data_IF_483065800477
#
_entry.id   IF_483065800477
#
_cell.length_a   1.000
_cell.length_b   1.000
_cell.length_c   1.000
_cell.angle_alpha   90.00
_cell.angle_beta   90.00
_cell.angle_gamma   90.00
#
_symmetry.space_group_name_H-M   'P 1'
#
loop_
_entity.id
_entity.type
_entity.pdbx_description
1 polymer ?
#
# COMPACT_ATOMS: atom_id res chain seq x y z
N UNK A 1 59.28 5.02 -24.89
CA UNK A 1 57.76 3.99 -25.32
C UNK A 1 56.83 4.73 -25.92
N UNK A 2 56.85 4.84 -27.35
CA UNK A 2 55.83 5.82 -28.73
C UNK A 2 54.34 4.59 -28.23
N UNK A 3 53.58 5.16 -27.10
CA UNK A 3 52.08 4.99 -27.03
C UNK A 3 51.73 4.00 -28.57
N UNK A 4 51.55 3.45 -28.71
CA UNK A 4 50.72 2.48 -30.03
C UNK A 4 49.58 3.60 -30.50
N UNK A 5 49.08 3.64 -31.20
CA UNK A 5 48.10 5.24 -31.30
C UNK A 5 46.76 3.43 -31.42
N UNK A 6 46.02 3.43 -30.96
CA UNK A 6 44.97 2.22 -31.44
C UNK A 6 44.18 2.60 -32.84
N UNK A 7 43.99 2.03 -33.58
CA UNK A 7 43.34 1.76 -34.43
C UNK A 7 41.48 1.82 -34.63
N UNK A 8 40.99 2.29 -35.49
CA UNK A 8 39.57 2.62 -34.95
C UNK A 8 39.19 1.76 -34.66
N UNK A 9 39.78 0.06 -35.64
CA UNK A 9 39.00 -1.00 -35.77
C UNK A 9 38.67 -1.97 -34.33
N UNK A 10 39.91 -1.28 -33.59
CA UNK A 10 40.25 -1.55 -32.05
C UNK A 10 39.51 -0.64 -30.77
N UNK A 11 39.40 0.40 -31.60
CA UNK A 11 38.30 1.90 -30.59
C UNK A 11 37.09 0.74 -31.23
N UNK A 12 36.55 0.70 -31.75
CA UNK A 12 35.16 -0.29 -32.31
C UNK A 12 34.88 -1.49 -30.97
N UNK A 13 36.33 -2.43 -31.19
CA UNK A 13 35.55 -3.38 -30.32
C UNK A 13 35.88 -3.01 -28.81
N UNK A 14 36.85 -2.38 -28.46
CA UNK A 14 36.96 -1.91 -27.46
C UNK A 14 35.45 -1.03 -26.81
N UNK A 15 34.70 -0.42 -27.25
CA UNK A 15 33.60 0.55 -27.17
C UNK A 15 32.28 -0.64 -26.81
N UNK A 16 32.48 -1.83 -28.10
CA UNK A 16 31.24 -2.77 -27.98
C UNK A 16 31.50 -3.87 -27.51
N UNK A 17 32.55 -4.61 -26.49
CA UNK A 17 33.03 -5.24 -25.21
C UNK A 17 32.38 -4.52 -24.53
N UNK A 18 33.04 -3.49 -24.28
CA UNK A 18 32.38 -2.14 -22.62
C UNK A 18 30.79 -2.41 -22.37
N UNK A 19 30.47 -2.22 -23.62
CA UNK A 19 28.79 -2.14 -23.99
C UNK A 19 28.10 -3.80 -23.24
N UNK A 20 28.49 -4.66 -24.08
CA UNK A 20 27.92 -5.75 -23.65
C UNK A 20 28.87 -6.06 -22.45
N UNK A 21 29.24 -5.84 -21.73
CA UNK A 21 30.04 -5.80 -20.31
C UNK A 21 28.80 -5.42 -19.62
N UNK A 22 28.47 -3.62 -19.75
CA UNK A 22 27.68 -3.06 -18.76
C UNK A 22 26.03 -3.68 -19.34
N UNK A 23 26.08 -3.96 -20.19
CA UNK A 23 24.44 -4.76 -20.70
C UNK A 23 24.20 -5.94 -19.45
N UNK A 24 25.64 -6.52 -19.66
CA UNK A 24 25.45 -7.69 -18.65
C UNK A 24 24.98 -7.48 -17.05
N UNK A 25 25.74 -6.46 -16.58
CA UNK A 25 25.96 -5.61 -15.04
C UNK A 25 24.42 -5.52 -14.98
N UNK A 26 23.81 -4.67 -15.70
CA UNK A 26 22.43 -3.81 -15.82
C UNK A 26 21.33 -5.47 -15.39
N UNK A 27 21.30 -6.68 -16.22
CA UNK A 27 21.13 -7.72 -16.43
C UNK A 27 21.34 -7.99 -15.01
N UNK A 28 22.02 -8.61 -14.50
CA UNK A 28 22.74 -8.97 -13.05
C UNK A 28 22.04 -8.20 -11.76
N UNK A 29 22.41 -6.72 -11.72
CA UNK A 29 21.17 -5.75 -10.45
C UNK A 29 19.63 -5.81 -10.91
N UNK A 30 19.46 -6.38 -12.23
CA UNK A 30 17.55 -6.32 -12.63
C UNK A 30 17.68 -7.54 -11.99
N UNK A 31 18.07 -8.55 -11.86
CA UNK A 31 17.71 -9.96 -10.98
C UNK A 31 17.98 -9.80 -9.62
N UNK A 32 18.56 -9.51 -8.79
CA UNK A 32 18.97 -8.93 -7.51
C UNK A 32 18.00 -8.32 -7.06
N UNK A 33 17.32 -6.94 -7.74
CA UNK A 33 16.79 -6.06 -6.99
C UNK A 33 15.21 -6.39 -7.61
N UNK A 34 14.74 -7.79 -7.96
CA UNK A 34 13.75 -8.66 -7.82
C UNK A 34 13.09 -8.02 -9.30
N UNK A 35 13.52 -6.82 -10.07
CA UNK A 35 12.91 -6.16 -11.01
C UNK A 35 12.35 -7.15 -12.34
N UNK A 36 13.48 -8.37 -12.77
CA UNK A 36 13.45 -8.99 -14.33
C UNK A 36 11.78 -9.87 -13.63
N UNK A 37 11.27 -9.94 -12.37
CA UNK A 37 9.90 -10.88 -12.28
C UNK A 37 8.46 -9.70 -13.11
N UNK A 38 8.66 -8.71 -12.81
CA UNK A 38 7.80 -7.94 -13.40
C UNK A 38 7.59 -8.19 -14.63
N UNK A 39 6.36 -7.89 -15.51
CA UNK A 39 6.48 -8.18 -17.20
C UNK A 39 7.17 -6.81 -17.93
N UNK A 40 7.06 -5.75 -17.42
CA UNK A 40 8.42 -4.54 -18.09
C UNK A 40 9.02 -4.65 -17.74
N UNK A 41 9.71 -5.51 -16.62
CA UNK A 41 11.26 -5.87 -16.38
C UNK A 41 11.83 -7.27 -17.15
N UNK A 42 10.80 -7.84 -17.32
CA UNK A 42 11.41 -8.72 -18.38
C UNK A 42 11.88 -8.72 -19.87
N UNK A 43 10.84 -7.88 -20.40
CA UNK A 43 10.95 -7.41 -21.78
C UNK A 43 12.25 -6.55 -21.65
N UNK A 44 12.20 -5.55 -20.34
CA UNK A 44 13.84 -4.85 -20.58
C UNK A 44 15.16 -5.74 -20.02
N UNK A 45 15.02 -6.88 -19.68
CA UNK A 45 15.74 -8.07 -19.82
C UNK A 45 16.47 -8.29 -21.25
N UNK A 46 14.71 -8.62 -22.13
CA UNK A 46 15.21 -8.83 -23.00
C UNK A 46 15.98 -7.86 -24.30
N UNK A 47 15.12 -7.02 -23.96
CA UNK A 47 16.64 -5.31 -24.70
C UNK A 47 17.33 -5.80 -24.59
N UNK A 48 18.43 -6.07 -22.99
CA UNK A 48 19.54 -6.00 -22.74
C UNK A 48 20.12 -6.98 -23.11
N UNK A 49 19.51 -8.07 -23.47
CA UNK A 49 20.75 -9.20 -24.03
C UNK A 49 20.41 -9.36 -25.60
N UNK A 50 19.41 -8.75 -26.12
CA UNK A 50 19.58 -8.19 -27.13
C UNK A 50 20.40 -6.95 -27.73
N UNK A 51 20.56 -6.49 -26.90
CA UNK A 51 21.60 -5.43 -26.96
C UNK A 51 23.48 -5.81 -26.92
N UNK A 52 23.22 -6.75 -25.69
CA UNK A 52 24.48 -7.25 -25.55
C UNK A 52 24.97 -8.36 -26.62
N UNK A 53 23.94 -8.73 -26.97
CA UNK A 53 24.29 -9.99 -28.37
C UNK A 53 24.72 -9.42 -29.98
N UNK A 54 23.92 -8.09 -29.87
CA UNK A 54 24.55 -7.18 -31.12
C UNK A 54 25.64 -6.75 -30.90
N UNK A 55 26.16 -6.30 -30.06
CA UNK A 55 27.37 -5.79 -29.43
C UNK A 55 28.22 -6.74 -29.49
N UNK A 56 28.25 -7.64 -28.97
CA UNK A 56 29.50 -9.16 -28.79
C UNK A 56 29.73 -9.66 -30.05
N UNK A 57 28.44 -10.02 -30.93
CA UNK A 57 28.62 -10.49 -32.38
C UNK A 57 29.06 -9.51 -33.30
N UNK A 58 28.87 -8.42 -33.27
CA UNK A 58 29.32 -7.02 -33.85
C UNK A 58 30.92 -7.11 -33.48
N UNK A 59 31.48 -6.80 -32.68
CA UNK A 59 32.85 -7.02 -31.99
C UNK A 59 33.61 -7.94 -32.22
N UNK A 60 32.80 -9.14 -32.24
CA UNK A 60 33.84 -10.52 -32.87
C UNK A 60 33.54 -10.28 -34.75
N UNK A 61 33.04 -9.90 -35.24
CA UNK A 61 33.23 -9.34 -36.93
C UNK A 61 34.00 -8.71 -36.78
N UNK A 62 34.13 -8.07 -36.51
CA UNK A 62 35.80 -7.23 -36.91
C UNK A 62 37.12 -7.90 -36.03
N UNK A 63 37.07 -8.69 -34.70
CA UNK A 63 38.67 -9.44 -34.11
C UNK A 63 38.66 -10.59 -35.69
N UNK A 64 37.35 -11.42 -35.68
CA UNK A 64 37.74 -12.40 -37.22
C UNK A 64 37.82 -11.53 -38.33
N UNK A 65 37.83 -10.56 -38.87
CA UNK A 65 38.38 -9.70 -39.91
C UNK A 65 39.44 -9.99 -40.71
N UNK A 66 40.13 -10.12 -41.85
CA UNK A 66 40.78 -10.38 -42.42
C UNK A 66 41.94 -11.54 -41.82
N UNK A 67 41.66 -12.33 -41.10
CA UNK A 67 41.84 -13.51 -40.65
C UNK A 67 41.71 -14.78 -41.52
N UNK A 68 43.09 -15.64 -41.69
CA UNK A 68 42.87 -17.01 -42.70
C UNK A 68 42.38 -18.13 -42.44
N UNK A 69 42.77 -18.20 -41.59
CA UNK A 69 42.27 -19.56 -40.67
C UNK A 69 41.11 -19.95 -40.72
N UNK A 70 40.58 -21.28 -40.92
CA UNK A 70 39.23 -21.81 -41.35
C UNK A 70 38.03 -21.29 -40.64
N UNK A 71 38.07 -21.54 -39.22
CA UNK A 71 37.44 -20.70 -38.03
C UNK A 71 37.22 -19.04 -38.04
N UNK A 72 38.07 -18.44 -38.95
CA UNK A 72 37.80 -16.88 -39.11
C UNK A 72 36.90 -16.50 -40.20
N UNK A 73 36.45 -17.56 -41.44
CA UNK A 73 35.82 -17.51 -42.31
C UNK A 73 34.33 -17.65 -42.06
N UNK A 74 34.40 -19.10 -41.08
CA UNK A 74 33.10 -18.92 -40.58
C UNK A 74 32.11 -17.86 -39.14
N UNK A 75 33.63 -17.29 -38.65
CA UNK A 75 33.42 -16.44 -37.18
C UNK A 75 33.04 -14.94 -37.99
N UNK A 76 33.43 -14.60 -38.68
CA UNK A 76 32.92 -13.33 -39.58
C UNK A 76 31.77 -13.14 -40.07
N UNK A 77 30.91 -14.81 -40.94
CA UNK A 77 29.55 -14.64 -41.17
C UNK A 77 28.75 -15.04 -40.01
N UNK A 78 29.25 -15.80 -39.42
CA UNK A 78 28.29 -16.06 -38.38
C UNK A 78 27.73 -14.98 -37.32
N UNK A 79 28.80 -14.10 -37.03
CA UNK A 79 28.84 -13.07 -36.29
C UNK A 79 28.25 -11.49 -36.73
N UNK A 80 28.74 -11.89 -38.20
CA UNK A 80 27.54 -10.45 -38.84
C UNK A 80 26.53 -10.62 -38.87
N UNK A 81 25.53 -12.32 -39.16
CA UNK A 81 24.14 -12.72 -39.37
C UNK A 81 23.90 -12.32 -37.72
N UNK A 82 24.57 -12.66 -37.01
CA UNK A 82 24.44 -12.99 -35.73
C UNK A 82 24.05 -11.01 -35.25
N UNK A 83 24.74 -10.29 -35.27
CA UNK A 83 24.68 -9.00 -35.26
C UNK A 83 23.50 -8.54 -35.73
N UNK A 84 23.46 -8.42 -37.24
CA UNK A 84 22.12 -8.02 -37.99
C UNK A 84 20.88 -8.28 -37.70
N UNK A 85 20.60 -9.68 -36.86
CA UNK A 85 19.43 -10.66 -36.11
C UNK A 85 19.01 -9.91 -34.96
N UNK A 86 20.27 -9.79 -33.93
CA UNK A 86 19.99 -8.74 -32.98
C UNK A 86 19.44 -7.63 -32.83
N UNK A 87 19.83 -6.76 -33.54
CA UNK A 87 19.71 -5.62 -33.70
C UNK A 87 18.32 -5.05 -34.51
N UNK A 88 17.63 -6.10 -35.66
CA UNK A 88 16.41 -6.05 -35.97
C UNK A 88 15.35 -6.00 -34.92
N UNK A 89 15.75 -7.26 -34.22
CA UNK A 89 14.94 -7.93 -33.19
C UNK A 89 14.81 -6.81 -31.57
N UNK A 90 15.73 -5.92 -31.62
CA UNK A 90 15.80 -5.11 -30.67
C UNK A 90 14.73 -4.19 -31.02
N UNK A 91 14.88 -3.39 -31.81
CA UNK A 91 14.30 -2.42 -32.56
C UNK A 91 12.92 -2.57 -32.40
N UNK A 92 12.34 -3.93 -32.16
CA UNK A 92 10.77 -4.46 -32.33
C UNK A 92 10.68 -4.93 -31.04
N UNK A 93 11.45 -5.25 -30.11
CA UNK A 93 11.19 -5.29 -28.80
C UNK A 93 11.51 -4.13 -28.20
N UNK A 94 12.12 -2.93 -28.25
CA UNK A 94 11.85 -1.76 -27.43
C UNK A 94 10.62 -0.86 -28.12
N UNK A 95 9.89 -1.38 -29.33
CA UNK A 95 8.49 -1.69 -29.47
C UNK A 95 7.40 -1.74 -28.84
N UNK A 96 7.49 -2.79 -28.26
CA UNK A 96 7.10 -4.05 -27.53
C UNK A 96 6.93 -3.72 -25.74
N UNK A 97 8.70 -3.38 -25.66
CA UNK A 97 8.74 -2.27 -24.20
C UNK A 97 7.56 -1.14 -24.22
N UNK A 98 7.56 -0.28 -25.22
CA UNK A 98 6.59 1.13 -24.91
C UNK A 98 5.37 0.50 -25.21
N UNK A 99 4.61 -0.40 -25.25
CA UNK A 99 3.18 -1.08 -25.41
C UNK A 99 2.99 -0.95 -24.33
N UNK A 100 3.77 -1.40 -23.17
CA UNK A 100 4.08 -2.07 -21.90
C UNK A 100 2.84 -0.63 -21.33
N UNK A 101 3.78 0.54 -21.50
CA UNK A 101 3.25 1.54 -20.75
C UNK A 101 1.70 2.15 -21.19
N UNK A 102 1.43 2.53 -22.62
CA UNK A 102 0.68 2.73 -23.05
C UNK A 102 -0.51 1.69 -22.56
N UNK A 103 -0.41 -0.11 -23.00
CA UNK A 103 -1.52 -0.95 -22.96
C UNK A 103 -2.18 -0.58 -21.57
N UNK A 104 -1.19 -0.44 -20.38
CA UNK A 104 -1.28 -0.72 -18.85
C UNK A 104 -2.80 0.25 -19.06
N UNK A 105 -2.68 1.65 -19.44
CA UNK A 105 -4.36 2.91 -19.64
C UNK A 105 -4.99 2.30 -20.61
N UNK A 106 -4.77 1.81 -21.65
CA UNK A 106 -5.41 1.65 -23.11
C UNK A 106 -5.00 0.38 -23.39
N UNK A 107 -5.81 -0.51 -23.34
CA UNK A 107 -5.22 -1.85 -23.94
C UNK A 107 -5.54 -2.25 -25.38
N UNK A 108 -4.64 -2.72 -26.24
CA UNK A 108 -4.41 -2.74 -27.39
C UNK A 108 -4.42 -1.69 -28.07
N UNK A 109 -4.18 -0.41 -27.87
CA UNK A 109 -3.91 0.64 -28.59
C UNK A 109 -2.82 0.81 -29.75
N UNK A 110 -2.25 -0.37 -29.42
CA UNK A 110 -0.60 -0.75 -30.05
C UNK A 110 -0.42 -1.82 -30.71
N UNK A 111 -2.07 -1.99 -31.21
CA UNK A 111 -1.58 -4.19 -31.98
C UNK A 111 -1.38 -3.32 -33.36
N UNK A 112 -1.77 -3.04 -34.15
CA UNK A 112 -1.40 -2.40 -35.12
C UNK A 112 -0.51 -2.06 -35.98
N UNK A 113 0.93 -0.66 -34.81
CA UNK A 113 2.13 -1.18 -34.86
C UNK A 113 2.76 -2.13 -34.37
N UNK A 114 2.25 -3.02 -33.49
CA UNK A 114 3.34 -4.12 -32.71
C UNK A 114 2.95 -4.77 -34.21
N UNK A 115 1.86 -5.40 -34.94
CA UNK A 115 1.57 -6.32 -36.50
C UNK A 115 2.81 -5.87 -37.22
N UNK A 116 2.99 -4.62 -37.46
CA UNK A 116 3.56 -4.08 -38.66
C UNK A 116 4.87 -4.23 -38.20
N UNK A 117 5.65 -3.50 -37.27
CA UNK A 117 6.99 -3.76 -36.63
C UNK A 117 7.41 -5.56 -36.79
N UNK A 118 6.28 -6.44 -36.12
CA UNK A 118 6.48 -8.40 -36.17
C UNK A 118 6.89 -8.17 -37.45
N UNK A 119 5.82 -7.57 -38.70
CA UNK A 119 5.97 -8.58 -39.54
C UNK A 119 7.36 -8.14 -40.78
N UNK A 120 7.35 -6.87 -39.91
CA UNK A 120 9.18 -5.94 -40.81
C UNK A 120 10.28 -7.15 -40.59
N UNK A 121 10.44 -7.19 -39.30
CA UNK A 121 11.06 -7.88 -38.17
C UNK A 121 11.29 -9.15 -38.78
N UNK A 122 10.05 -10.31 -39.43
CA UNK A 122 10.32 -11.31 -39.59
C UNK A 122 10.90 -11.43 -41.15
N UNK A 123 10.33 -10.45 -41.68
CA UNK A 123 10.86 -10.13 -43.60
C UNK A 123 11.93 -10.45 -43.21
N UNK A 124 12.64 -9.37 -42.49
CA UNK A 124 14.25 -8.91 -41.95
C UNK A 124 15.16 -9.96 -42.11
N UNK A 125 14.65 -10.77 -41.09
CA UNK A 125 15.26 -11.99 -40.37
C UNK A 125 15.12 -13.25 -41.42
N UNK A 126 14.52 -13.29 -42.79
CA UNK A 126 14.40 -14.19 -43.44
C UNK A 126 15.41 -13.74 -44.72
N UNK A 127 15.59 -12.40 -45.11
CA UNK A 127 16.17 -12.04 -46.15
C UNK A 127 18.16 -11.46 -45.12
N UNK A 128 17.69 -11.61 -44.02
CA UNK A 128 19.46 -11.90 -43.80
C UNK A 128 19.91 -13.49 -43.65
N UNK A 129 18.56 -14.55 -43.35
CA UNK A 129 18.97 -15.90 -44.12
C UNK A 129 19.49 -16.11 -45.58
N UNK A 130 18.87 -15.62 -46.65
CA UNK A 130 18.93 -15.50 -47.95
C UNK A 130 20.12 -14.85 -48.25
N UNK A 131 20.64 -13.76 -47.27
CA UNK A 131 21.88 -12.83 -47.24
C UNK A 131 23.27 -13.71 -47.41
N UNK A 132 23.24 -15.39 -46.53
CA UNK A 132 24.16 -16.06 -46.44
C UNK A 132 24.36 -17.09 -47.29
N UNK A 133 23.40 -17.17 -48.82
CA UNK A 133 23.82 -18.10 -49.57
C UNK A 133 23.46 -16.65 -51.15
N UNK A 134 23.28 -15.63 -50.95
CA UNK A 134 22.94 -14.54 -52.03
C UNK A 134 22.93 -13.02 -51.42
N UNK A 135 23.83 -12.66 -51.93
CA UNK A 135 24.95 -11.49 -51.52
C UNK A 135 23.95 -9.92 -51.89
N UNK A 136 22.64 -10.14 -50.80
CA UNK A 136 21.95 -9.04 -51.13
C UNK A 136 22.47 -7.36 -50.54
N UNK A 137 22.60 -7.57 -49.11
CA UNK A 137 23.20 -6.43 -48.27
C UNK A 137 24.56 -6.42 -48.10
N UNK A 138 25.05 -7.48 -48.16
CA UNK A 138 26.98 -7.36 -47.93
C UNK A 138 27.49 -8.92 -48.43
N UNK A 139 28.79 -9.12 -48.60
CA UNK A 139 29.23 -10.28 -48.87
C UNK A 139 30.68 -10.21 -48.14
N UNK A 140 31.22 -11.70 -47.83
CA UNK A 140 32.41 -11.87 -47.16
C UNK A 140 33.67 -11.65 -48.54
N UNK A 141 34.71 -11.25 -48.78
CA UNK A 141 35.82 -12.02 -49.98
C UNK A 141 36.27 -12.53 -49.28
N UNK A 142 37.19 -12.90 -50.48
CA UNK A 142 38.18 -14.24 -50.57
C UNK A 142 39.79 -13.84 -49.14
N UNK A 143 39.62 -12.34 -49.06
CA UNK A 143 40.50 -11.90 -47.80
C UNK A 143 39.72 -12.37 -46.25
N UNK A 144 38.45 -12.63 -46.48
CA UNK A 144 37.86 -12.87 -45.37
C UNK A 144 37.12 -10.99 -44.66
N UNK A 145 37.50 -10.19 -45.89
CA UNK A 145 36.77 -8.81 -45.16
C UNK A 145 35.61 -8.27 -45.61
N UNK A 146 35.06 -7.83 -44.56
CA UNK A 146 33.64 -7.24 -44.81
C UNK A 146 33.03 -6.28 -46.47
N UNK A 147 32.63 -6.69 -47.02
CA UNK A 147 32.06 -5.50 -47.96
C UNK A 147 30.59 -5.19 -47.95
N UNK A 148 30.18 -4.04 -48.64
CA UNK A 148 29.10 -3.83 -48.84
C UNK A 148 28.28 -3.65 -50.02
N UNK A 149 27.06 -4.53 -50.36
CA UNK A 149 26.65 -4.16 -51.68
C UNK A 149 25.96 -2.61 -51.77
N UNK A 150 26.06 -2.29 -53.06
CA UNK A 150 24.55 -0.80 -52.59
C UNK A 150 23.32 -0.88 -52.32
N UNK A 151 22.89 -2.51 -51.89
CA UNK A 151 21.79 -2.46 -51.33
C UNK A 151 21.69 -2.71 -49.55
N UNK A 152 23.17 -1.91 -49.51
CA UNK A 152 23.32 -1.61 -47.75
C UNK A 152 22.36 -1.55 -46.77
N UNK A 153 22.43 0.08 -47.80
CA UNK A 153 21.16 0.95 -46.85
C UNK A 153 19.94 0.24 -46.38
N UNK A 154 19.36 -0.64 -47.22
CA UNK A 154 17.66 -1.32 -46.59
C UNK A 154 18.11 -1.99 -45.64
N UNK A 155 19.14 -2.17 -44.83
CA UNK A 155 19.42 -3.13 -43.63
C UNK A 155 19.03 -2.08 -42.33
N UNK A 156 18.62 -0.57 -42.81
CA UNK A 156 18.55 0.16 -41.62
C UNK A 156 17.23 0.46 -41.71
N UNK A 157 16.14 -0.21 -42.65
CA UNK A 157 14.80 0.16 -42.49
C UNK A 157 14.08 -0.22 -41.58
N UNK A 158 13.92 -1.63 -40.94
CA UNK A 158 13.79 -1.98 -39.36
C UNK A 158 13.99 -0.91 -38.38
N UNK A 159 14.53 -0.68 -38.12
CA UNK A 159 15.40 0.49 -37.41
C UNK A 159 14.79 1.80 -37.88
N UNK A 160 14.30 2.80 -38.53
CA UNK A 160 14.11 3.68 -38.70
C UNK A 160 11.90 3.41 -38.73
N UNK A 161 11.75 1.98 -39.71
CA UNK A 161 10.03 2.07 -39.21
C UNK A 161 9.82 1.90 -37.60
N UNK A 162 10.71 1.65 -36.65
CA UNK A 162 10.80 1.17 -35.60
C UNK A 162 10.52 2.45 -34.47
N UNK A 163 11.33 3.60 -35.17
CA UNK A 163 11.80 5.11 -34.43
C UNK A 163 10.64 5.62 -35.02
N UNK A 164 9.71 5.72 -36.24
CA UNK A 164 8.54 6.12 -36.92
C UNK A 164 7.68 5.91 -35.84
N UNK A 165 7.56 4.42 -36.14
CA UNK A 165 6.15 3.67 -34.82
C UNK A 165 6.30 4.34 -33.66
N UNK A 166 7.37 4.35 -33.12
CA UNK A 166 7.57 5.35 -31.76
C UNK A 166 7.40 6.57 -31.86
N UNK A 167 7.40 7.70 -32.38
CA UNK A 167 6.97 9.04 -32.41
C UNK A 167 5.48 8.89 -32.48
N UNK A 168 4.95 7.98 -33.48
CA UNK A 168 3.60 7.63 -33.81
C UNK A 168 2.39 7.85 -32.67
N UNK A 169 3.31 6.66 -31.82
CA UNK A 169 2.73 6.52 -30.56
C UNK A 169 2.65 7.57 -30.00
N UNK A 170 4.23 8.03 -29.60
CA UNK A 170 4.49 9.12 -28.77
C UNK A 170 2.99 10.56 -28.96
N UNK A 171 3.28 10.72 -29.75
CA UNK A 171 2.49 11.97 -30.47
C UNK A 171 1.06 11.69 -30.09
N UNK A 172 0.30 9.91 -30.70
CA UNK A 172 -1.13 9.88 -30.68
C UNK A 172 -1.51 9.68 -28.92
N UNK A 173 -0.30 9.34 -27.87
CA UNK A 173 -0.56 8.94 -26.70
C UNK A 173 0.06 9.88 -25.65
N UNK A 174 0.29 10.97 -26.25
CA UNK A 174 0.89 11.91 -25.35
C UNK A 174 -0.17 12.04 -24.10
N UNK A 175 -1.52 12.32 -23.87
CA UNK A 175 -2.28 12.42 -22.86
C UNK A 175 -2.04 10.98 -21.94
N UNK A 176 -1.70 9.80 -22.07
CA UNK A 176 -1.51 8.47 -21.05
C UNK A 176 -0.31 8.40 -21.09
N UNK A 177 0.96 9.10 -21.38
CA UNK A 177 2.26 8.96 -21.01
C UNK A 177 2.60 10.14 -20.18
N UNK A 178 3.31 10.14 -19.21
CA UNK A 178 3.99 10.81 -18.57
C UNK A 178 5.38 11.28 -19.16
N UNK A 179 5.19 12.86 -18.82
CA UNK A 179 6.28 13.58 -19.43
C UNK A 179 7.79 12.91 -19.38
N UNK A 180 7.99 11.94 -18.09
CA UNK A 180 9.47 11.38 -17.98
C UNK A 180 9.22 10.22 -19.30
N UNK A 181 7.79 9.32 -19.40
CA UNK A 181 7.81 8.58 -20.59
C UNK A 181 8.62 8.59 -21.62
N UNK A 182 7.33 10.16 -22.44
CA UNK A 182 7.85 10.82 -23.16
C UNK A 182 9.30 11.17 -23.88
N UNK A 183 9.86 11.91 -22.61
CA UNK A 183 11.26 12.13 -22.79
C UNK A 183 12.04 11.16 -22.97
N UNK A 184 12.26 9.95 -22.01
CA UNK A 184 12.79 8.58 -22.45
C UNK A 184 12.92 7.99 -23.80
N UNK A 185 11.49 7.88 -23.83
CA UNK A 185 11.76 7.17 -25.41
C UNK A 185 11.67 7.70 -26.60
N UNK A 186 11.49 9.15 -26.52
CA UNK A 186 11.85 10.28 -27.59
C UNK A 186 13.66 10.01 -27.43
N UNK A 187 14.15 9.70 -26.33
CA UNK A 187 15.61 9.75 -26.57
C UNK A 187 16.05 8.79 -27.29
N UNK A 188 15.17 7.51 -27.26
CA UNK A 188 15.53 6.73 -28.26
C UNK A 188 15.65 7.05 -30.03
N UNK A 189 14.75 7.33 -30.26
CA UNK A 189 15.30 8.47 -31.53
C UNK A 189 16.09 9.43 -31.48
N UNK A 190 15.96 10.47 -30.74
CA UNK A 190 16.81 11.53 -31.09
C UNK A 190 18.11 10.85 -30.96
N UNK A 191 18.93 10.27 -29.93
CA UNK A 191 20.22 9.77 -29.84
C UNK A 191 20.76 9.31 -31.17
N UNK A 192 20.20 8.10 -31.84
CA UNK A 192 20.63 8.06 -33.18
C UNK A 192 20.57 8.67 -34.34
N UNK A 193 19.39 9.22 -34.31
CA UNK A 193 19.53 10.34 -35.29
C UNK A 193 20.20 11.29 -35.42
N UNK A 194 20.67 12.04 -34.02
CA UNK A 194 22.22 12.55 -33.75
C UNK A 194 23.62 11.99 -34.57
N UNK A 195 23.80 10.52 -34.06
CA UNK A 195 24.76 9.52 -34.50
C UNK A 195 25.11 9.38 -35.99
N UNK A 196 23.96 9.47 -36.57
CA UNK A 196 24.08 8.91 -38.23
C UNK A 196 24.75 10.12 -39.13
N UNK A 197 24.79 11.28 -38.61
CA UNK A 197 25.34 12.41 -39.96
C UNK A 197 26.68 12.05 -39.03
N UNK A 198 27.10 11.70 -38.02
CA UNK A 198 28.65 11.73 -37.05
C UNK A 198 29.27 10.69 -37.76
N UNK A 199 28.30 10.03 -38.31
CA UNK A 199 29.47 8.28 -38.35
C UNK A 199 29.12 8.55 -40.03
N UNK A 200 28.60 9.26 -40.67
CA UNK A 200 29.06 9.58 -41.99
C UNK A 200 30.50 10.26 -42.18
N UNK A 201 30.36 11.38 -41.03
CA UNK A 201 31.97 12.44 -41.16
C UNK A 201 33.50 11.52 -40.74
N UNK A 202 32.99 10.51 -39.51
CA UNK A 202 34.02 9.93 -38.74
C UNK A 202 33.76 8.20 -39.57
N UNK A 203 34.66 8.08 -40.77
CA UNK A 203 34.65 7.06 -41.25
C UNK A 203 35.28 5.67 -40.11
N UNK A 204 34.31 4.46 -39.86
CA UNK A 204 34.94 3.16 -39.08
C UNK A 204 34.28 3.66 -37.60
N UNK A 205 33.73 3.81 -36.98
CA UNK A 205 33.14 4.30 -35.50
C UNK A 205 31.90 3.68 -35.90
N UNK A 206 31.29 3.20 -35.04
CA UNK A 206 30.05 2.65 -34.68
C UNK A 206 29.09 3.24 -33.83
N UNK A 207 28.64 4.56 -34.29
CA UNK A 207 28.35 5.75 -33.45
C UNK A 207 26.97 4.73 -32.83
N UNK A 208 26.01 3.67 -33.89
CA UNK A 208 25.51 3.38 -33.41
C UNK A 208 24.70 2.30 -32.24
N UNK A 209 26.19 1.30 -32.28
CA UNK A 209 26.21 0.98 -31.13
C UNK A 209 26.33 1.66 -29.81
N UNK A 210 27.15 2.97 -29.60
CA UNK A 210 27.37 4.09 -28.43
C UNK A 210 25.95 4.38 -28.13
N UNK A 211 25.12 5.04 -28.96
CA UNK A 211 23.74 5.54 -28.81
C UNK A 211 22.33 4.39 -27.91
N UNK A 212 22.54 2.70 -28.59
CA UNK A 212 22.21 2.51 -28.41
C UNK A 212 22.31 1.63 -26.89
N UNK A 213 24.04 1.85 -26.68
CA UNK A 213 23.56 1.45 -25.39
C UNK A 213 23.28 2.35 -24.25
N UNK A 214 23.66 3.79 -24.46
CA UNK A 214 23.28 4.68 -23.72
C UNK A 214 21.62 5.20 -23.54
N UNK A 215 21.37 5.11 -24.40
CA UNK A 215 19.23 4.45 -24.58
C UNK A 215 19.44 3.29 -23.55
N UNK A 216 19.41 2.49 -23.37
CA UNK A 216 19.51 1.17 -22.81
C UNK A 216 19.87 1.88 -21.09
N UNK A 217 21.24 2.14 -20.92
CA UNK A 217 21.60 2.80 -19.64
C UNK A 217 20.39 3.91 -19.19
N UNK A 218 19.79 5.01 -19.76
CA UNK A 218 18.83 5.74 -19.38
C UNK A 218 17.36 5.17 -19.05
N UNK A 219 17.03 4.45 -19.88
CA UNK A 219 15.93 3.38 -19.49
C UNK A 219 15.70 3.08 -18.14
N UNK A 220 17.25 2.34 -17.65
CA UNK A 220 17.58 1.60 -16.16
C UNK A 220 17.14 2.70 -15.27
N UNK A 221 17.84 3.78 -15.37
CA UNK A 221 17.43 4.82 -14.94
C UNK A 221 16.11 5.33 -14.73
N UNK A 222 15.70 5.55 -15.47
CA UNK A 222 13.80 5.89 -15.84
C UNK A 222 13.28 4.63 -14.91
N UNK A 223 13.67 3.34 -15.16
CA UNK A 223 13.20 2.08 -14.20
C UNK A 223 13.19 2.37 -13.22
N UNK A 224 14.36 2.48 -12.42
CA UNK A 224 14.31 2.90 -11.34
C UNK A 224 13.68 4.37 -10.99
N UNK A 225 13.44 5.29 -11.16
CA UNK A 225 13.06 5.92 -10.48
C UNK A 225 11.68 6.43 -10.37
N UNK A 226 10.70 5.49 -11.60
CA UNK A 226 9.39 5.01 -11.46
C UNK A 226 9.67 4.53 -10.37
N UNK A 227 9.99 3.05 -10.39
CA UNK A 227 10.08 1.97 -8.98
C UNK A 227 10.00 3.20 -7.53
N UNK A 228 10.83 3.24 -7.63
CA UNK A 228 11.20 4.63 -6.43
C UNK A 228 9.96 5.53 -5.81
N UNK A 229 9.40 5.85 -7.02
CA UNK A 229 8.57 7.09 -7.04
C UNK A 229 6.80 6.20 -6.31
N UNK A 230 7.02 4.70 -7.06
CA UNK A 230 5.81 4.08 -6.93
C UNK A 230 6.09 3.39 -4.89
N UNK A 231 6.84 3.25 -5.08
CA UNK A 231 7.18 2.58 -3.14
C UNK A 231 6.67 4.42 -2.28
N UNK A 232 7.38 5.26 -2.59
CA UNK A 232 7.17 6.72 -2.08
C UNK A 232 6.16 6.88 -1.70
N UNK A 233 5.23 6.44 -2.84
CA UNK A 233 3.25 6.94 -2.81
C UNK A 233 3.09 5.62 -2.21
N UNK A 234 3.13 4.70 -1.81
CA UNK A 234 2.56 3.76 -1.14
C UNK A 234 2.68 3.43 0.42
N UNK A 235 4.20 4.18 0.30
CA UNK A 235 4.26 4.30 2.34
C UNK A 235 3.73 5.24 2.36
N UNK A 236 3.42 6.71 1.74
CA UNK A 236 3.33 7.70 1.87
C UNK A 236 1.20 7.51 2.40
N UNK A 237 0.59 7.13 1.28
CA UNK A 237 -0.99 6.23 1.98
C UNK A 237 -0.78 5.29 2.86
N UNK A 238 -0.15 4.56 3.47
CA UNK A 238 0.46 3.92 4.66
C UNK A 238 0.28 4.60 5.69
N UNK A 239 1.33 5.49 5.65
CA UNK A 239 1.81 6.78 6.65
C UNK A 239 0.13 7.17 7.21
N UNK A 240 -0.53 8.61 6.50
CA UNK A 240 -1.55 8.79 6.20
C UNK A 240 -2.36 7.86 6.88
N UNK A 241 -3.16 6.34 6.74
CA UNK A 241 -3.69 6.14 6.90
C UNK A 241 -4.25 5.35 8.08
N UNK A 242 -2.39 5.24 8.95
CA UNK A 242 -1.86 4.91 10.10
C UNK A 242 -2.35 6.29 11.19
N UNK A 243 -1.88 7.76 10.48
CA UNK A 243 -1.97 8.50 11.20
C UNK A 243 -3.66 8.79 11.61
N UNK A 244 -4.92 9.04 10.60
CA UNK A 244 -6.21 8.96 10.50
C UNK A 244 -6.70 7.87 11.67
N UNK A 245 -6.31 6.24 11.39
CA UNK A 245 -6.91 5.08 12.53
C UNK A 245 -6.47 6.03 14.11
N UNK A 246 -5.15 6.55 14.22
CA UNK A 246 -4.79 6.53 15.18
C UNK A 246 -5.75 7.90 16.34
N UNK A 247 -6.08 9.09 15.15
CA UNK A 247 -6.79 10.35 15.39
C UNK A 247 -7.86 9.90 15.58
N UNK A 248 -8.70 8.90 15.09
CA UNK A 248 -10.09 8.34 15.43
C UNK A 248 -9.82 7.85 16.18
N UNK A 249 -9.13 6.66 16.57
CA UNK A 249 -8.65 5.93 18.06
C UNK A 249 -8.65 6.75 19.23
N UNK A 250 -8.04 7.94 19.28
CA UNK A 250 -7.90 9.08 19.77
C UNK A 250 -9.43 9.91 20.27
N UNK A 251 -9.85 9.98 19.43
CA UNK A 251 -11.47 11.04 19.44
C UNK A 251 -12.36 9.68 19.97
N UNK A 252 -12.09 8.53 20.11
CA UNK A 252 -13.34 7.32 20.67
C UNK A 252 -12.76 7.43 21.98
N UNK A 253 -11.77 7.58 22.16
CA UNK A 253 -11.32 7.85 23.65
C UNK A 253 -11.67 8.82 24.38
N UNK A 254 -11.54 9.78 24.01
CA UNK A 254 -12.07 11.01 24.76
C UNK A 254 -13.37 11.32 24.54
N UNK A 255 -14.58 10.78 23.31
CA UNK A 255 -15.85 10.44 23.36
C UNK A 255 -16.37 9.38 24.36
N UNK A 256 -15.57 8.72 25.28
CA UNK A 256 -16.12 7.55 26.32
C UNK A 256 -15.99 8.82 27.50
N UNK A 257 -15.34 9.45 27.75
CA UNK A 257 -15.00 10.12 28.73
C UNK A 257 -16.40 11.09 29.03
N UNK A 258 -17.61 11.30 29.71
CA UNK A 258 -18.69 12.14 29.58
C UNK A 258 -17.82 13.87 30.02
N UNK A 259 -18.16 14.23 29.15
CA UNK A 259 -17.54 15.82 29.27
C UNK A 259 -18.65 16.69 30.25
N UNK A 260 -19.56 16.32 30.05
CA UNK A 260 -20.78 17.22 31.01
C UNK A 260 -20.69 16.83 32.14
N UNK A 261 -20.54 15.18 32.66
CA UNK A 261 -20.22 14.59 34.27
C UNK A 261 -19.02 15.20 34.81
N UNK A 262 -17.55 16.00 33.91
CA UNK A 262 -16.89 16.33 34.48
C UNK A 262 -17.14 17.49 35.29
N UNK A 263 -17.42 18.49 34.92
CA UNK A 263 -17.85 19.35 34.58
C UNK A 263 -18.55 19.87 36.10
N UNK A 264 -19.52 19.25 35.95
CA UNK A 264 -20.95 18.83 36.90
C UNK A 264 -20.28 18.26 38.12
N UNK A 265 -19.36 17.18 38.04
CA UNK A 265 -18.92 16.83 39.24
C UNK A 265 -17.69 17.98 40.19
N UNK A 266 -16.96 18.22 39.28
CA UNK A 266 -15.67 19.51 39.65
C UNK A 266 -16.52 20.40 39.88
N UNK A 267 -18.00 21.22 39.62
CA UNK A 267 -18.59 22.14 40.02
C UNK A 267 -19.44 22.06 41.51
N UNK A 268 -19.71 20.75 41.53
CA UNK A 268 -20.29 20.35 43.03
C UNK A 268 -18.90 20.30 44.23
N UNK A 269 -17.57 19.64 44.05
CA UNK A 269 -16.84 19.57 44.59
C UNK A 269 -16.23 20.90 45.09
N UNK A 270 -16.18 22.27 43.89
CA UNK A 270 -15.73 23.36 44.21
C UNK A 270 -17.06 23.94 45.33
N UNK A 271 -17.96 23.37 45.30
CA UNK A 271 -19.19 23.96 46.23
C UNK A 271 -18.87 23.67 47.72
N UNK A 272 -18.49 22.29 47.42
CA UNK A 272 -18.32 21.66 48.91
C UNK A 272 -17.30 22.21 49.46
N UNK A 273 -16.23 22.72 48.62
CA UNK A 273 -14.85 23.15 49.88
C UNK A 273 -15.31 24.28 50.42
N UNK A 274 -16.28 25.18 50.15
CA UNK A 274 -16.70 25.92 51.26
C UNK A 274 -17.84 25.70 52.18
N UNK A 275 -18.78 24.77 52.26
CA UNK A 275 -19.66 24.74 53.18
C UNK A 275 -18.75 23.31 54.22
N UNK A 276 -18.48 22.53 53.09
CA UNK A 276 -18.30 20.54 53.82
C UNK A 276 -16.83 20.55 53.65
N UNK A 277 -15.59 21.14 53.81
CA UNK A 277 -14.02 20.78 53.46
C UNK A 277 -13.82 19.53 53.51
N UNK A 278 -14.28 18.42 54.22
CA UNK A 278 -13.97 17.39 54.30
C UNK A 278 -14.71 16.07 53.51
N UNK A 279 -15.78 16.40 53.48
CA UNK A 279 -16.58 16.03 52.31
C UNK A 279 -16.07 16.50 50.86
N UNK A 280 -15.71 17.33 50.31
CA UNK A 280 -14.90 17.87 49.46
C UNK A 280 -13.64 17.10 49.39
N UNK A 281 -12.71 16.53 49.99
CA UNK A 281 -11.47 16.28 50.09
C UNK A 281 -11.89 13.89 49.53
N UNK A 282 -13.29 13.85 50.29
CA UNK A 282 -13.44 12.67 50.00
C UNK A 282 -13.85 12.72 47.59
N UNK A 283 -14.62 13.94 48.19
CA UNK A 283 -15.26 13.82 46.60
C UNK A 283 -13.91 14.06 45.49
N UNK A 284 -13.15 14.47 45.88
CA UNK A 284 -11.27 14.59 45.05
C UNK A 284 -10.79 13.11 44.75
N UNK A 285 -11.01 12.35 46.11
CA UNK A 285 -10.14 11.00 45.92
C UNK A 285 -11.28 10.22 45.30
N UNK A 286 -12.53 10.12 45.26
CA UNK A 286 -13.84 9.54 44.55
C UNK A 286 -13.17 9.16 42.84
N UNK A 287 -13.87 11.46 42.72
CA UNK A 287 -13.18 11.34 41.21
C UNK A 287 -12.18 11.02 40.37
N UNK A 288 -10.93 11.09 41.45
CA UNK A 288 -9.77 10.88 40.91
C UNK A 288 -9.91 8.96 40.54
N UNK A 289 -10.51 8.37 41.48
CA UNK A 289 -10.53 6.62 41.25
C UNK A 289 -11.84 6.79 40.49
N UNK A 290 -12.46 7.80 39.93
CA UNK A 290 -13.59 7.32 39.14
C UNK A 290 -12.97 7.47 37.53
N UNK A 291 -11.90 8.65 37.05
CA UNK A 291 -11.39 9.20 35.92
C UNK A 291 -9.85 8.21 35.47
N UNK A 292 -9.54 7.43 36.98
CA UNK A 292 -8.47 6.53 36.54
C UNK A 292 -9.01 5.44 36.32
N UNK A 293 -10.09 4.84 36.80
CA UNK A 293 -11.20 3.54 36.40
C UNK A 293 -11.27 3.27 35.00
N UNK A 294 -12.28 4.75 34.35
CA UNK A 294 -12.14 4.53 33.18
C UNK A 294 -10.76 4.97 32.04
N UNK A 295 -10.23 5.39 32.60
CA UNK A 295 -9.00 5.25 31.80
C UNK A 295 -8.13 4.00 31.47
N UNK A 296 -8.16 3.10 32.88
CA UNK A 296 -7.78 1.95 32.70
C UNK A 296 -8.75 1.15 32.09
N UNK A 297 -9.86 0.97 32.06
CA UNK A 297 -11.42 0.23 31.64
C UNK A 297 -11.39 0.68 30.09
N UNK A 298 -10.66 1.93 29.36
CA UNK A 298 -10.39 1.96 28.19
C UNK A 298 -9.87 1.14 27.24
N UNK A 299 -8.47 0.92 27.98
CA UNK A 299 -7.25 -0.19 27.56
C UNK A 299 -7.56 -1.47 27.74
N UNK A 300 -8.55 -1.96 28.35
CA UNK A 300 -9.18 -3.44 28.94
C UNK A 300 -9.24 -4.52 27.29
N UNK A 301 -8.90 -5.01 27.01
CA UNK A 301 -9.28 -6.23 26.11
C UNK A 301 -10.07 -7.37 27.05
N UNK A 302 -9.57 -7.27 28.40
CA UNK A 302 -10.14 -8.54 29.25
C UNK A 302 -11.26 -8.28 30.21
N UNK A 303 -11.96 -9.59 30.62
CA UNK A 303 -12.99 -9.41 31.53
C UNK A 303 -12.33 -8.91 32.53
N UNK A 304 -12.97 -8.48 33.78
CA UNK A 304 -12.85 -7.59 35.21
C UNK A 304 -13.85 -8.43 36.19
N UNK A 305 -13.36 -8.31 37.53
CA UNK A 305 -14.35 -8.80 38.23
C UNK A 305 -15.55 -7.53 39.02
N UNK A 306 -16.74 -8.56 39.03
CA UNK A 306 -17.90 -7.47 39.40
C UNK A 306 -17.36 -6.61 40.54
N UNK A 307 -16.32 -7.42 41.17
CA UNK A 307 -16.13 -6.62 42.58
C UNK A 307 -15.43 -4.99 41.97
N UNK A 308 -15.20 -5.33 41.16
CA UNK A 308 -14.17 -3.82 40.87
C UNK A 308 -14.51 -3.20 39.65
N UNK A 309 -15.85 -3.90 38.92
CA UNK A 309 -16.71 -2.90 38.20
C UNK A 309 -17.25 -2.22 39.58
N UNK A 310 -17.82 -2.79 40.19
CA UNK A 310 -18.60 -2.20 41.28
C UNK A 310 -17.95 -1.10 42.12
N UNK A 311 -16.81 -1.21 42.79
CA UNK A 311 -15.88 -0.50 42.80
C UNK A 311 -16.00 1.02 42.63
N UNK A 312 -15.94 0.57 40.95
CA UNK A 312 -15.84 1.97 39.98
C UNK A 312 -17.03 2.62 40.13
N UNK A 313 -18.30 1.86 39.82
CA UNK A 313 -19.54 2.24 39.85
C UNK A 313 -20.02 3.63 41.63
N UNK A 314 -19.63 2.89 42.20
CA UNK A 314 -20.03 3.21 43.86
C UNK A 314 -18.79 5.06 43.73
N UNK A 315 -17.92 5.00 42.59
CA UNK A 315 -16.93 6.07 42.74
C UNK A 315 -18.19 6.98 42.76
N UNK A 316 -18.48 6.60 40.97
CA UNK A 316 -19.55 7.30 40.29
C UNK A 316 -20.59 8.09 40.94
N UNK A 317 -21.45 6.76 41.72
CA UNK A 317 -22.82 7.41 42.15
C UNK A 317 -22.10 8.09 43.60
N UNK A 318 -21.63 8.10 44.23
CA UNK A 318 -20.98 8.86 45.20
C UNK A 318 -20.69 10.77 45.15
N UNK A 319 -20.48 10.55 43.62
CA UNK A 319 -20.48 12.22 42.79
C UNK A 319 -21.72 12.68 42.80
N UNK A 320 -22.30 11.65 42.09
CA UNK A 320 -23.70 12.30 41.78
C UNK A 320 -24.67 12.20 42.79
N UNK A 321 -24.72 11.55 44.08
CA UNK A 321 -25.23 11.93 45.31
C UNK A 321 -24.68 13.24 45.65
N UNK A 322 -23.90 13.47 45.57
CA UNK A 322 -23.59 14.78 45.83
C UNK A 322 -24.03 16.23 45.29
N UNK A 323 -24.00 15.81 43.54
CA UNK A 323 -24.93 16.42 42.75
C UNK A 323 -26.62 16.75 42.74
N UNK A 324 -26.84 15.85 43.36
CA UNK A 324 -28.18 15.75 43.60
C UNK A 324 -29.17 15.40 44.74
N UNK A 325 -27.93 15.46 46.18
CA UNK A 325 -27.94 15.35 47.40
C UNK A 325 -29.45 14.63 47.74
N UNK A 326 -30.65 15.27 48.33
CA UNK A 326 -31.66 14.53 49.07
C UNK A 326 -32.53 13.89 47.57
N UNK A 327 -32.48 14.33 46.22
CA UNK A 327 -33.14 14.08 45.28
C UNK A 327 -32.46 12.41 44.67
N UNK A 328 -31.62 11.98 44.92
CA UNK A 328 -31.30 10.56 44.21
C UNK A 328 -30.68 9.66 45.68
N UNK A 329 -31.69 8.72 45.60
CA UNK A 329 -31.54 7.37 46.51
C UNK A 329 -30.94 6.48 45.80
N UNK A 330 -29.93 5.72 46.29
CA UNK A 330 -28.92 4.58 46.07
C UNK A 330 -28.86 3.27 46.72
N UNK A 331 -29.69 2.07 46.01
CA UNK A 331 -29.67 0.88 47.14
C UNK A 331 -28.97 -0.47 46.20
N UNK A 332 -28.38 -0.73 46.87
CA UNK A 332 -27.25 -1.94 46.80
C UNK A 332 -27.98 -3.35 47.18
N UNK A 333 -28.53 -4.46 46.54
CA UNK A 333 -28.96 -5.82 47.03
C UNK A 333 -28.46 -6.66 46.04
N UNK A 334 -26.81 -6.74 46.69
CA UNK A 334 -25.55 -7.25 46.34
C UNK A 334 -25.39 -9.15 46.98
N UNK A 335 -25.89 -10.25 46.22
CA UNK A 335 -25.93 -11.15 46.51
C UNK A 335 -25.34 -12.25 46.03
N UNK A 336 -24.62 -11.53 44.65
CA UNK A 336 -23.21 -12.18 44.13
C UNK A 336 -22.17 -11.38 43.54
N UNK A 337 -20.74 -11.69 43.82
CA UNK A 337 -19.52 -10.65 43.22
C UNK A 337 -18.32 -11.52 42.90
N UNK A 338 -18.54 -12.59 42.78
CA UNK A 338 -17.45 -13.15 42.45
C UNK A 338 -17.76 -13.91 40.84
N UNK A 339 -17.84 -13.26 39.84
CA UNK A 339 -17.85 -13.33 38.82
C UNK A 339 -17.01 -12.49 38.13
N UNK A 340 -17.19 -12.75 36.50
CA UNK A 340 -16.11 -11.69 35.76
C UNK A 340 -17.13 -11.10 34.56
N UNK A 341 -17.16 -9.90 33.99
CA UNK A 341 -17.15 -9.22 33.21
C UNK A 341 -16.74 -8.05 32.75
N UNK A 342 -17.29 -7.99 31.15
CA UNK A 342 -16.75 -6.74 30.25
C UNK A 342 -16.77 -5.61 31.13
N UNK A 343 -15.32 -4.67 30.96
CA UNK A 343 -15.21 -3.49 31.54
C UNK A 343 -16.45 -2.90 31.11
N UNK A 344 -16.81 -1.90 32.09
CA UNK A 344 -18.00 -0.79 31.91
C UNK A 344 -19.26 -1.45 31.29
N UNK A 345 -19.67 -2.61 31.89
CA UNK A 345 -20.56 -2.97 31.02
C UNK A 345 -22.06 -2.26 31.91
N UNK A 346 -21.67 -2.17 33.48
CA UNK A 346 -23.11 -1.41 34.49
C UNK A 346 -22.98 -0.17 34.26
N UNK A 347 -21.76 0.52 34.11
CA UNK A 347 -21.71 1.89 34.19
C UNK A 347 -22.80 2.79 33.73
N UNK A 348 -23.03 2.48 32.28
CA UNK A 348 -23.51 3.20 31.31
C UNK A 348 -25.27 3.25 31.38
N UNK A 349 -25.49 1.59 31.87
CA UNK A 349 -26.82 1.61 32.56
C UNK A 349 -27.14 2.58 33.85
N UNK A 350 -25.92 2.35 34.88
CA UNK A 350 -26.69 3.42 35.72
C UNK A 350 -26.72 4.90 35.77
N UNK A 351 -25.32 4.84 34.60
CA UNK A 351 -25.40 6.65 34.19
C UNK A 351 -26.74 6.89 33.56
N UNK A 352 -27.28 6.18 32.64
CA UNK A 352 -29.02 6.52 32.33
C UNK A 352 -29.58 6.22 33.21
N UNK A 353 -29.59 5.91 34.36
CA UNK A 353 -31.15 5.63 35.26
C UNK A 353 -30.39 7.19 35.75
N UNK A 354 -29.87 7.38 36.24
CA UNK A 354 -29.20 9.08 36.58
C UNK A 354 -29.99 9.84 36.02
N UNK A 355 -29.19 10.08 34.58
CA UNK A 355 -28.87 11.23 33.92
C UNK A 355 -30.42 11.18 32.93
N UNK A 356 -31.27 10.55 32.68
CA UNK A 356 -32.54 9.88 31.97
C UNK A 356 -33.46 9.25 32.74
N UNK A 357 -33.16 8.52 33.70
CA UNK A 357 -34.10 8.12 34.82
C UNK A 357 -34.94 9.47 35.59
N UNK A 358 -33.68 9.83 36.71
CA UNK A 358 -34.10 10.74 37.53
C UNK A 358 -33.99 12.25 37.41
N UNK A 359 -33.33 12.58 36.56
CA UNK A 359 -32.88 14.22 36.65
C UNK A 359 -34.06 14.77 36.49
N UNK A 360 -34.92 14.49 35.52
CA UNK A 360 -36.12 15.26 34.98
C UNK A 360 -37.40 14.73 36.17
N UNK A 361 -37.67 13.86 37.28
CA UNK A 361 -38.51 13.54 38.11
C UNK A 361 -38.73 14.44 39.59
N UNK A 362 -39.52 14.90 39.40
CA UNK A 362 -40.03 16.08 40.67
C UNK A 362 -39.87 15.07 41.65
N UNK A 363 -39.06 15.73 42.64
CA UNK A 363 -39.41 15.04 43.87
C UNK A 363 -38.08 13.92 44.30
N UNK A 364 -37.05 13.73 43.54
CA UNK A 364 -36.07 12.51 43.51
C UNK A 364 -36.54 11.37 42.92
N UNK A 365 -35.59 10.35 43.35
CA UNK A 365 -35.17 8.86 42.41
C UNK A 365 -34.98 8.20 43.10
N UNK A 366 -35.27 6.96 43.41
CA UNK A 366 -34.44 5.17 43.89
C UNK A 366 -33.52 4.69 42.33
N UNK A 367 -32.24 4.98 42.35
CA UNK A 367 -31.80 3.62 41.55
C UNK A 367 -31.32 2.33 42.01
N UNK A 368 -31.82 1.41 41.78
CA UNK A 368 -31.46 -0.04 42.68
C UNK A 368 -30.52 -0.66 42.19
N UNK A 369 -29.31 -1.70 42.13
CA UNK A 369 -28.40 -2.44 41.87
C UNK A 369 -28.64 -3.49 42.56
N UNK A 370 -28.80 -4.47 41.42
CA UNK A 370 -28.90 -6.18 42.59
C UNK A 370 -28.15 -6.80 41.96
N UNK A 371 -27.72 -7.93 42.52
CA UNK A 371 -26.94 -9.20 41.61
C UNK A 371 -27.78 -10.42 42.03
N UNK A 372 -27.61 -11.45 41.46
CA UNK A 372 -27.86 -12.85 41.93
C UNK A 372 -27.49 -14.05 41.06
N UNK A 373 -26.86 -15.13 41.64
CA UNK A 373 -26.57 -16.02 41.33
C UNK A 373 -27.81 -16.95 40.96
N UNK A 374 -27.80 -17.50 39.75
CA UNK A 374 -28.63 -18.10 39.08
C UNK A 374 -28.14 -19.71 38.93
N UNK A 375 -28.96 -20.53 38.25
CA UNK A 375 -28.18 -21.97 37.74
C UNK A 375 -27.58 -21.77 36.99
N UNK A 376 -27.81 -21.30 35.63
CA UNK A 376 -26.51 -21.22 34.75
C UNK A 376 -25.87 -20.08 34.01
N UNK A 377 -26.74 -19.01 35.00
CA UNK A 377 -26.24 -17.43 34.79
C UNK A 377 -25.86 -16.62 36.05
N UNK A 378 -25.42 -15.86 35.61
CA UNK A 378 -25.29 -14.65 36.91
C UNK A 378 -26.11 -13.77 36.25
N UNK A 379 -27.10 -13.02 37.42
CA UNK A 379 -27.85 -12.11 36.81
C UNK A 379 -27.48 -10.72 37.86
N UNK A 380 -27.03 -9.55 36.76
CA UNK A 380 -27.03 -7.95 37.27
C UNK A 380 -28.51 -7.84 37.16
N UNK A 381 -29.04 -6.64 37.90
CA UNK A 381 -30.04 -5.42 37.59
C UNK A 381 -30.00 -4.33 37.98
N UNK A 382 -29.90 -3.57 37.03
CA UNK A 382 -30.19 -1.68 37.42
C UNK A 382 -31.22 -1.74 36.94
N UNK A 383 -32.27 -1.06 38.05
CA UNK A 383 -33.37 -0.02 37.92
C UNK A 383 -33.50 1.19 38.64
N UNK A 384 -34.07 1.75 37.88
CA UNK A 384 -34.76 3.35 38.52
C UNK A 384 -36.11 3.40 38.81
N UNK A 385 -36.90 4.04 38.99
CA UNK A 385 -38.13 4.60 39.52
C UNK A 385 -38.18 6.07 38.31
N UNK A 386 -37.70 6.14 37.33
CA UNK A 386 -37.71 7.78 36.94
C UNK A 386 -38.50 7.40 35.80
N UNK A 387 -38.56 8.69 35.07
CA UNK A 387 -39.76 8.87 34.15
C UNK A 387 -39.85 7.83 33.16
N UNK A 388 -38.87 6.71 32.65
CA UNK A 388 -39.44 5.74 31.70
C UNK A 388 -38.94 6.07 30.28
N UNK A 389 -39.13 5.48 29.19
CA UNK A 389 -39.33 5.56 28.15
C UNK A 389 -39.94 4.40 27.11
N UNK A 390 -40.68 4.65 26.24
CA UNK A 390 -40.76 3.58 25.07
C UNK A 390 -39.84 3.13 24.24
N UNK A 391 -39.73 1.78 24.43
CA UNK A 391 -38.32 1.25 23.91
C UNK A 391 -38.83 0.96 22.36
N UNK A 392 -40.07 0.63 22.03
CA UNK A 392 -40.03 1.04 20.55
C UNK A 392 -40.54 2.81 19.82
N UNK A 393 -40.16 3.48 20.57
CA UNK A 393 -39.84 4.77 19.93
C UNK A 393 -38.50 5.39 20.14
N UNK A 394 -37.57 5.29 18.91
CA UNK A 394 -36.56 5.76 18.51
C UNK A 394 -35.96 7.45 18.36
N UNK A 395 -35.30 7.40 20.00
CA UNK A 395 -35.40 9.61 20.10
C UNK A 395 -34.48 10.01 19.04
N UNK A 396 -34.78 10.98 18.06
CA UNK A 396 -34.03 11.67 17.03
C UNK A 396 -32.61 11.90 17.07
N UNK A 397 -32.49 12.21 18.27
CA UNK A 397 -30.91 12.24 19.29
C UNK A 397 -29.84 11.58 18.87
N UNK A 398 -29.84 10.22 19.12
CA UNK A 398 -29.18 9.15 18.12
C UNK A 398 -28.10 8.70 19.59
N UNK A 399 -27.99 9.47 20.92
CA UNK A 399 -26.69 9.19 21.43
C UNK A 399 -26.87 8.31 22.84
N UNK A 400 -28.48 8.43 23.15
CA UNK A 400 -28.99 7.42 24.11
C UNK A 400 -28.56 5.64 23.79
N UNK A 401 -28.87 5.47 22.50
CA UNK A 401 -28.49 4.47 21.93
C UNK A 401 -27.23 3.71 21.61
N UNK A 402 -26.12 4.36 21.45
CA UNK A 402 -24.86 4.31 21.71
C UNK A 402 -24.16 3.04 22.61
N UNK A 403 -24.89 3.82 23.72
CA UNK A 403 -24.24 3.23 25.23
C UNK A 403 -24.70 1.72 25.09
N UNK A 404 -26.15 1.63 25.04
CA UNK A 404 -26.87 0.76 25.19
C UNK A 404 -26.43 -0.84 24.18
N UNK A 405 -26.26 -0.09 23.20
CA UNK A 405 -25.54 -0.74 21.56
C UNK A 405 -24.14 -1.48 21.97
N UNK A 406 -23.51 -0.85 22.79
CA UNK A 406 -22.36 -0.55 23.17
C UNK A 406 -22.04 -2.16 24.28
N UNK A 407 -22.77 -1.67 24.98
CA UNK A 407 -22.96 -2.49 25.81
C UNK A 407 -23.38 -4.28 25.82
N UNK A 408 -24.46 -4.12 24.52
CA UNK A 408 -25.18 -5.14 24.20
C UNK A 408 -23.97 -6.21 23.24
N UNK A 409 -23.26 -5.41 22.35
CA UNK A 409 -22.22 -5.89 21.79
C UNK A 409 -21.05 -6.56 22.31
N UNK A 410 -20.42 -6.19 23.34
CA UNK A 410 -19.23 -6.07 23.97
C UNK A 410 -20.13 -7.37 24.73
N UNK A 411 -20.57 -7.62 25.91
CA UNK A 411 -21.34 -8.55 26.15
C UNK A 411 -21.53 -10.38 25.54
N UNK A 412 -21.89 -9.83 24.36
CA UNK A 412 -22.43 -10.92 23.29
C UNK A 412 -20.83 -11.11 22.90
N UNK A 413 -19.89 -9.81 22.44
CA UNK A 413 -18.53 -10.75 21.84
C UNK A 413 -17.32 -11.43 23.12
N UNK A 414 -17.68 -10.94 24.14
CA UNK A 414 -16.72 -11.29 25.00
C UNK A 414 -17.19 -12.79 25.70
N UNK A 415 -18.56 -12.55 26.21
CA UNK A 415 -18.83 -13.63 27.17
C UNK A 415 -20.02 -14.40 26.85
N UNK A 416 -20.71 -14.37 25.63
CA UNK A 416 -22.13 -14.85 25.36
C UNK A 416 -23.15 -14.35 25.97
N UNK A 417 -22.80 -13.08 26.96
CA UNK A 417 -24.45 -12.50 27.85
C UNK A 417 -24.89 -11.49 27.03
N UNK A 418 -26.17 -11.43 27.63
CA UNK A 418 -27.81 -10.72 27.04
C UNK A 418 -27.74 -9.63 28.13
N UNK A 419 -28.30 -8.32 27.71
CA UNK A 419 -28.98 -7.14 28.00
C UNK A 419 -30.31 -7.15 27.70
N UNK A 420 -31.37 -7.36 28.35
CA UNK A 420 -32.57 -6.72 28.04
C UNK A 420 -33.17 -5.42 29.17
N UNK A 421 -33.91 -5.13 28.36
CA UNK A 421 -34.26 -3.63 29.18
C UNK A 421 -36.19 -3.67 28.89
N UNK A 422 -36.61 -3.55 30.01
CA UNK A 422 -37.71 -3.26 30.13
C UNK A 422 -37.97 -1.52 30.65
N UNK A 423 -38.98 -0.68 29.89
CA UNK A 423 -39.13 0.43 30.47
C UNK A 423 -40.90 0.72 29.93
N UNK A 424 -41.75 1.53 30.49
CA UNK A 424 -42.68 2.23 30.21
C UNK A 424 -42.73 4.08 30.95
N UNK A 425 -43.45 4.78 29.78
CA UNK A 425 -43.59 6.45 30.61
C UNK A 425 -44.16 6.14 31.53
N UNK A 426 -43.54 6.56 32.48
CA UNK A 426 -44.17 6.77 34.06
C UNK A 426 -43.99 5.54 35.05
N UNK A 427 -42.90 4.33 34.39
CA UNK A 427 -42.95 2.97 35.17
C UNK A 427 -41.98 2.91 35.71
N UNK A 428 -40.32 4.12 35.08
CA UNK A 428 -39.21 3.68 35.62
C UNK A 428 -38.70 2.55 34.32
N UNK A 429 -37.45 2.31 34.57
CA UNK A 429 -36.22 1.14 33.63
C UNK A 429 -35.67 0.34 34.47
N UNK A 430 -36.07 -0.93 33.89
CA UNK A 430 -35.23 -2.00 34.54
C UNK A 430 -34.49 -2.70 33.44
N UNK A 431 -33.47 -2.58 33.46
CA UNK A 431 -32.31 -3.45 32.59
C UNK A 431 -31.57 -4.41 33.56
N UNK A 432 -31.52 -5.61 32.36
CA UNK A 432 -31.45 -7.13 33.21
C UNK A 432 -30.08 -7.38 32.08
N UNK A 433 -29.33 -7.55 32.94
CA UNK A 433 -27.67 -8.60 32.52
C UNK A 433 -27.80 -9.73 32.81
N UNK A 434 -27.79 -10.81 32.00
CA UNK A 434 -27.22 -12.12 31.93
C UNK A 434 -26.21 -12.32 31.29
N UNK A 435 -25.17 -13.25 32.39
CA UNK A 435 -23.91 -13.74 32.06
C UNK A 435 -24.10 -15.23 32.26
N UNK A 436 -23.69 -16.14 31.00
CA UNK A 436 -23.34 -17.29 31.66
C UNK A 436 -22.34 -18.24 32.03
N UNK A 437 -22.72 -19.02 33.30
CA UNK A 437 -21.54 -19.49 33.77
C UNK A 437 -21.22 -20.50 32.89
N UNK A 438 -19.31 -20.80 32.98
CA UNK A 438 -18.72 -20.77 31.67
C UNK A 438 -18.75 -20.11 30.39
N UNK A 439 -19.20 -19.06 29.96
CA UNK A 439 -19.27 -18.74 29.33
C UNK A 439 -17.62 -17.37 28.65
N UNK A 440 -16.57 -17.69 30.19
CA UNK A 440 -15.79 -16.87 29.75
C UNK A 440 -14.71 -18.03 28.73
N UNK A 441 -14.32 -17.78 27.70
CA UNK A 441 -13.39 -18.76 26.84
C UNK A 441 -12.20 -18.18 27.36
N UNK A 442 -11.49 -19.79 28.11
CA UNK A 442 -10.09 -19.72 28.54
C UNK A 442 -9.05 -19.12 27.82
N UNK A 443 -9.37 -18.35 26.56
CA UNK A 443 -8.30 -17.58 26.19
C UNK A 443 -8.20 -16.39 26.86
N UNK A 444 -9.22 -15.97 27.58
CA UNK A 444 -9.14 -14.72 28.62
C UNK A 444 -8.38 -14.72 30.00
N UNK A 445 -8.18 -15.90 30.47
CA UNK A 445 -7.74 -16.35 31.78
C UNK A 445 -5.84 -16.33 31.83
N UNK A 446 -5.30 -15.98 30.84
CA UNK A 446 -3.89 -16.80 31.18
C UNK A 446 -2.86 -15.56 30.13
N UNK A 447 -2.45 -14.70 31.27
CA UNK A 447 -1.26 -13.95 31.70
C UNK A 447 -0.78 -12.58 31.89
#
# INVERSE_FOLDING_TARGET
MVGEIMTVGEINVTLQLFGSVLSLMIIFCLFIGGNAKTKTGRLYVLLLILNMGGLLFDALAYMFRGKTYPFAYFGVRASNFLAFCCFCAFATAFLSYLNQFVSAKKPGACRPYMMISGCVCASYLVLYVVNLFVPIFYYIDSSNIYMRTPLYGLTMIPAFLNMLLTVIILIKHKDILTKSQITVFGMYVALPMIALPVQIFVYGLNFSSITTTLVVVIMLLFLQTEQTRLLLKEEKEVAEAKLALQESNNSLVLSQIQPHFLYNALTSIYRLCDVKPEAAKEAVSNFSKYLRGNLDSIKQTKMISFADELKHLQAYLSLEKIRYDDDLDIKYDIKATEFFIPPLTVQPLVENAVDHGISDLPGGGLVTISTEEKRDYYEIRVSDNGVGFDPETVPEDGRSHLGIMNVRSRLNIMCHGTLDIKSAPGDGTVAIIQIPKGGATDEYHSS
#
